data_IF_772144402308
#
_entry.id   IF_772144402308
#
_cell.length_a   1.000
_cell.length_b   1.000
_cell.length_c   1.000
_cell.angle_alpha   90.00
_cell.angle_beta   90.00
_cell.angle_gamma   90.00
#
_symmetry.space_group_name_H-M   'P 1'
#
loop_
_entity.id
_entity.type
_entity.pdbx_description
1 polymer ?
#
# COMPACT_ATOMS: atom_id res chain seq x y z
N UNK A 1 -42.24 -64.56 20.68
CA UNK A 1 -42.98 -63.48 19.92
C UNK A 1 -41.70 -61.99 20.43
N UNK A 2 -41.02 -61.69 18.85
CA UNK A 2 -40.77 -61.74 18.18
C UNK A 2 -41.99 -60.76 17.55
N UNK A 3 -41.84 -59.42 17.08
CA UNK A 3 -41.26 -58.68 15.60
C UNK A 3 -41.04 -57.15 16.52
N UNK A 4 -40.04 -56.44 15.70
CA UNK A 4 -39.46 -55.36 15.61
C UNK A 4 -40.28 -54.66 14.01
N UNK A 5 -40.93 -53.75 13.89
CA UNK A 5 -41.01 -52.96 12.65
C UNK A 5 -40.59 -51.35 13.14
N UNK A 6 -39.65 -50.34 12.98
CA UNK A 6 -39.49 -49.03 13.17
C UNK A 6 -39.87 -48.15 11.90
N UNK A 7 -40.95 -47.38 12.17
CA UNK A 7 -40.84 -46.53 11.05
C UNK A 7 -40.68 -44.84 11.71
N UNK A 8 -39.25 -43.94 10.96
CA UNK A 8 -38.96 -43.05 11.41
C UNK A 8 -40.26 -41.61 10.48
N UNK A 9 -40.25 -40.96 11.19
CA UNK A 9 -40.78 -39.74 10.40
C UNK A 9 -40.86 -38.28 11.28
N UNK A 10 -39.51 -38.05 10.95
CA UNK A 10 -38.69 -36.56 10.37
C UNK A 10 -39.60 -35.59 11.58
N UNK A 11 -38.52 -35.66 12.54
CA UNK A 11 -38.02 -33.98 12.85
C UNK A 11 -37.61 -33.28 11.66
N UNK A 12 -38.75 -32.06 11.21
CA UNK A 12 -37.58 -31.02 10.29
C UNK A 12 -36.50 -30.48 10.85
N UNK A 13 -35.58 -30.35 10.72
CA UNK A 13 -34.54 -29.17 11.15
C UNK A 13 -34.82 -28.02 10.47
N UNK A 14 -35.11 -27.19 10.89
CA UNK A 14 -35.14 -25.75 10.22
C UNK A 14 -33.89 -25.37 9.99
N UNK A 15 -33.42 -25.71 8.60
CA UNK A 15 -32.36 -25.67 8.29
C UNK A 15 -32.03 -23.62 7.96
N UNK A 16 -32.04 -23.14 9.06
CA UNK A 16 -31.41 -21.54 8.89
C UNK A 16 -30.33 -21.54 7.96
N UNK A 17 -30.58 -21.38 6.35
CA UNK A 17 -29.97 -21.17 5.30
C UNK A 17 -29.19 -19.68 5.72
N UNK A 18 -28.45 -19.46 6.94
CA UNK A 18 -27.33 -18.50 6.78
C UNK A 18 -26.78 -18.42 5.55
N UNK A 19 -27.60 -17.29 4.68
CA UNK A 19 -26.26 -17.49 3.49
C UNK A 19 -25.91 -16.17 4.01
N UNK A 20 -24.30 -16.69 4.39
CA UNK A 20 -23.03 -15.64 4.81
C UNK A 20 -23.46 -15.21 3.45
N UNK A 21 -23.87 -14.41 2.89
CA UNK A 21 -23.20 -13.49 2.36
C UNK A 21 -22.01 -12.66 2.90
N UNK A 22 -20.84 -13.76 2.95
CA UNK A 22 -19.89 -13.28 2.97
C UNK A 22 -19.41 -12.53 1.19
N UNK A 23 -19.87 -11.48 1.60
CA UNK A 23 -19.38 -10.29 0.38
C UNK A 23 -17.79 -10.31 0.40
N UNK A 24 -17.28 -11.62 -0.81
CA UNK A 24 -15.39 -11.70 -0.42
C UNK A 24 -15.32 -10.01 -0.47
N UNK A 25 -14.54 -9.69 0.89
CA UNK A 25 -13.76 -8.59 1.06
C UNK A 25 -13.00 -8.70 -0.06
N UNK A 26 -12.85 -8.26 -1.14
CA UNK A 26 -12.15 -7.46 -2.08
C UNK A 26 -10.94 -6.16 -0.88
N UNK A 27 -10.16 -6.97 -0.59
CA UNK A 27 -9.32 -6.20 0.10
C UNK A 27 -8.79 -4.84 -1.26
N UNK A 28 -8.97 -3.73 -0.38
CA UNK A 28 -8.22 -2.54 -1.27
C UNK A 28 -6.67 -2.43 -2.09
N UNK A 29 -5.92 -2.11 -2.73
CA UNK A 29 -4.63 -2.12 -2.87
C UNK A 29 -4.06 -1.07 -3.53
N UNK A 30 -2.39 -1.14 -3.39
CA UNK A 30 -2.09 0.32 -3.90
C UNK A 30 -0.34 -0.34 -4.44
N UNK A 31 -0.56 -0.39 -5.28
CA UNK A 31 0.84 -0.61 -5.89
C UNK A 31 1.69 0.27 -6.75
N UNK A 32 2.84 0.46 -6.19
CA UNK A 32 3.96 1.47 -7.06
C UNK A 32 4.19 1.01 -8.48
N UNK A 33 3.63 1.85 -9.19
CA UNK A 33 4.25 1.08 -10.73
C UNK A 33 5.27 2.08 -11.24
N UNK A 34 6.42 1.57 -11.24
CA UNK A 34 7.50 2.82 -11.68
C UNK A 34 8.03 3.10 -13.24
N UNK A 35 6.81 2.40 -14.18
CA UNK A 35 7.56 3.02 -15.25
C UNK A 35 6.86 3.86 -16.08
N UNK A 36 8.35 4.37 -16.86
CA UNK A 36 8.95 5.63 -17.12
C UNK A 36 9.26 6.78 -15.87
N UNK A 37 8.75 6.33 -14.54
CA UNK A 37 9.15 7.72 -13.36
C UNK A 37 10.44 6.93 -12.63
N UNK A 38 10.71 8.22 -11.50
CA UNK A 38 11.82 7.60 -11.12
C UNK A 38 11.61 8.07 -9.65
N UNK A 39 12.31 7.48 -8.48
CA UNK A 39 12.49 7.29 -6.86
C UNK A 39 13.47 8.51 -6.50
N UNK A 40 14.65 8.48 -7.46
CA UNK A 40 15.77 9.65 -7.25
C UNK A 40 16.36 10.52 -8.25
N UNK A 41 17.61 10.87 -8.06
CA UNK A 41 17.82 11.41 -9.41
C UNK A 41 17.34 12.70 -9.87
N UNK A 42 16.47 13.44 -8.47
CA UNK A 42 16.14 14.51 -8.73
C UNK A 42 16.70 15.91 -8.28
N UNK A 43 17.27 16.86 -9.28
CA UNK A 43 18.32 17.44 -9.27
C UNK A 43 17.35 18.51 -8.27
N UNK A 44 18.13 18.68 -7.42
CA UNK A 44 17.33 19.72 -6.10
C UNK A 44 17.93 21.40 -6.44
N UNK A 45 18.96 21.75 -7.19
CA UNK A 45 19.93 22.80 -7.47
C UNK A 45 18.28 23.86 -8.62
N UNK A 46 17.59 22.97 -9.11
CA UNK A 46 16.61 23.53 -10.49
C UNK A 46 15.45 23.42 -9.42
N UNK A 47 14.93 24.76 -10.16
CA UNK A 47 12.73 24.89 -9.92
C UNK A 47 12.58 24.38 -11.25
N UNK A 48 11.73 24.09 -10.85
CA UNK A 48 11.40 23.32 -12.17
C UNK A 48 10.03 24.78 -12.86
N UNK A 49 9.71 24.83 -14.05
CA UNK A 49 8.61 25.63 -14.51
C UNK A 49 7.22 25.50 -15.00
N UNK A 50 5.87 25.56 -14.63
CA UNK A 50 5.79 26.45 -13.44
C UNK A 50 6.27 26.45 -12.12
N UNK A 51 6.65 27.13 -10.85
CA UNK A 51 7.34 26.82 -9.77
C UNK A 51 6.11 26.74 -8.73
N UNK A 52 5.08 27.15 -8.94
CA UNK A 52 4.32 27.12 -7.81
C UNK A 52 2.70 26.48 -8.59
N UNK A 53 1.80 26.11 -7.26
CA UNK A 53 1.24 24.93 -7.81
C UNK A 53 -0.13 25.59 -8.23
N UNK A 54 -0.70 26.89 -8.44
CA UNK A 54 -1.44 27.38 -9.42
C UNK A 54 -1.20 27.20 -10.85
N UNK A 55 -0.13 26.81 -11.52
CA UNK A 55 0.54 26.90 -12.77
C UNK A 55 -0.18 25.58 -13.31
N UNK A 56 -0.98 24.33 -12.26
CA UNK A 56 -0.88 23.17 -12.42
C UNK A 56 -2.69 22.92 -12.48
N UNK A 57 -3.43 23.36 -11.46
CA UNK A 57 -4.91 23.37 -11.84
C UNK A 57 -5.26 23.28 -13.40
N UNK A 58 -5.02 22.42 -14.24
CA UNK A 58 -5.37 22.48 -15.33
C UNK A 58 -5.61 21.01 -16.32
N UNK A 59 -5.66 20.77 -17.38
CA UNK A 59 -5.74 20.06 -18.38
C UNK A 59 -4.22 19.45 -18.47
N UNK A 60 -3.07 20.03 -18.93
CA UNK A 60 -2.04 19.65 -19.34
C UNK A 60 -1.73 18.71 -18.49
N UNK A 61 -1.22 17.51 -19.17
CA UNK A 61 -0.42 16.40 -18.24
C UNK A 61 0.70 16.62 -17.73
N UNK A 62 1.46 16.17 -16.49
CA UNK A 62 2.89 16.46 -16.29
C UNK A 62 4.14 15.45 -16.14
N UNK A 63 3.78 13.65 -16.61
CA UNK A 63 4.34 12.67 -16.33
C UNK A 63 5.64 12.90 -17.24
N UNK A 64 5.28 13.99 -18.24
CA UNK A 64 6.92 14.32 -18.91
C UNK A 64 7.56 14.99 -18.54
N UNK A 65 7.57 15.88 -16.98
CA UNK A 65 8.55 16.44 -16.22
C UNK A 65 9.82 15.51 -15.71
N UNK A 66 10.62 16.39 -15.38
CA UNK A 66 11.68 15.79 -14.71
C UNK A 66 11.33 15.46 -13.43
N UNK A 67 10.44 15.48 -12.81
CA UNK A 67 10.01 14.84 -11.50
C UNK A 67 9.11 14.01 -11.49
N UNK A 68 9.08 13.60 -12.75
CA UNK A 68 8.13 12.38 -12.74
C UNK A 68 8.46 11.28 -11.90
N UNK A 69 7.44 10.86 -10.72
CA UNK A 69 7.97 9.94 -9.62
C UNK A 69 7.38 7.97 -10.00
N UNK A 70 6.44 8.74 -11.02
CA UNK A 70 5.92 6.89 -11.20
C UNK A 70 4.34 7.28 -11.10
N UNK A 71 3.78 5.69 -11.05
CA UNK A 71 1.97 5.65 -10.86
C UNK A 71 2.05 4.79 -9.74
N UNK A 72 0.55 5.35 -9.04
CA UNK A 72 0.25 4.34 -8.00
C UNK A 72 -0.92 3.71 -8.48
N UNK A 73 -0.97 2.38 -7.93
CA UNK A 73 -2.17 1.39 -8.65
C UNK A 73 -2.99 1.46 -7.96
N UNK A 74 -4.38 1.66 -8.17
CA UNK A 74 -5.32 1.25 -7.32
C UNK A 74 -6.30 0.71 -7.57
N UNK A 75 -6.84 0.01 -6.54
CA UNK A 75 -7.92 -1.24 -6.39
C UNK A 75 -8.83 -0.92 -5.14
N UNK A 76 -9.99 -0.56 -5.60
CA UNK A 76 -10.71 -0.48 -4.50
C UNK A 76 -12.32 0.48 -4.76
N UNK A 77 -12.87 1.18 -3.76
CA UNK A 77 -13.86 1.90 -3.21
C UNK A 77 -13.43 3.40 -3.60
N UNK A 78 -14.44 4.39 -4.48
CA UNK A 78 -14.36 5.97 -3.81
C UNK A 78 -13.29 5.99 -2.81
N UNK A 79 -11.98 6.87 -2.34
CA UNK A 79 -11.90 6.99 -1.38
C UNK A 79 -10.85 8.40 -1.53
N UNK A 80 -10.13 8.98 -0.64
CA UNK A 80 -9.75 10.37 -0.30
C UNK A 80 -7.72 9.88 0.15
N UNK A 81 -7.07 10.16 -0.94
CA UNK A 81 -5.64 9.78 -0.63
C UNK A 81 -4.89 11.07 0.31
N UNK A 82 -4.62 10.92 1.47
CA UNK A 82 -3.91 12.06 1.61
C UNK A 82 -2.13 11.71 1.56
N UNK A 83 -1.63 12.56 1.78
CA UNK A 83 -0.05 13.31 1.48
C UNK A 83 0.46 13.91 2.80
N UNK A 84 1.07 13.27 3.39
CA UNK A 84 2.20 13.35 4.58
C UNK A 84 3.39 13.11 4.45
N UNK A 85 4.19 14.56 4.91
CA UNK A 85 5.62 14.11 5.22
C UNK A 85 6.03 13.35 6.37
N UNK A 86 6.60 12.64 6.08
CA UNK A 86 6.97 11.54 7.27
C UNK A 86 8.37 11.40 7.52
N UNK A 87 9.18 12.54 6.64
CA UNK A 87 10.71 12.50 6.76
C UNK A 87 11.19 13.48 7.71
N UNK A 88 12.45 13.91 7.11
CA UNK A 88 12.99 14.81 7.84
C UNK A 88 11.65 16.53 7.63
N UNK A 89 11.85 17.33 8.86
CA UNK A 89 11.64 18.57 9.18
C UNK A 89 12.06 19.89 8.95
N UNK A 90 12.18 20.43 7.25
CA UNK A 90 12.50 21.18 6.92
C UNK A 90 12.96 22.79 8.41
N UNK A 91 14.36 23.04 8.65
CA UNK A 91 14.10 23.97 9.56
C UNK A 91 13.85 25.36 9.11
N UNK A 92 13.61 26.02 10.31
CA UNK A 92 13.23 27.63 9.85
C UNK A 92 11.74 27.69 8.54
N UNK A 93 10.87 26.79 8.60
CA UNK A 93 9.60 26.85 8.21
C UNK A 93 8.62 25.79 9.03
N UNK A 94 7.37 26.22 8.34
CA UNK A 94 6.08 25.93 9.28
C UNK A 94 5.47 24.43 9.38
N UNK A 95 6.32 23.36 8.44
CA UNK A 95 6.07 21.97 8.22
C UNK A 95 4.97 21.88 7.27
N UNK A 96 4.48 22.77 6.78
CA UNK A 96 3.40 22.99 5.70
C UNK A 96 3.82 22.48 4.15
N UNK A 97 4.52 22.52 4.11
CA UNK A 97 4.96 21.61 2.83
C UNK A 97 5.71 20.70 2.97
N UNK A 98 6.59 19.91 1.27
CA UNK A 98 7.42 19.42 1.12
C UNK A 98 8.31 19.87 0.53
N UNK A 99 9.62 18.88 1.18
CA UNK A 99 10.96 19.38 1.28
C UNK A 99 11.93 18.03 1.03
N UNK A 100 12.95 18.22 0.10
CA UNK A 100 14.31 17.49 -0.11
C UNK A 100 15.11 18.39 0.81
N UNK A 101 15.52 17.17 2.22
CA UNK A 101 16.95 17.43 2.83
C UNK A 101 17.98 16.85 2.79
N UNK A 102 19.09 18.02 2.93
CA UNK A 102 20.49 17.23 2.39
C UNK A 102 20.46 16.01 3.72
N UNK A 103 21.29 15.27 2.96
CA UNK A 103 21.59 14.03 3.74
C UNK A 103 23.27 13.98 4.32
N UNK A 104 23.10 14.05 4.82
CA UNK A 104 24.78 14.42 5.74
C UNK A 104 25.35 12.59 6.01
N UNK A 105 25.50 11.96 5.66
CA UNK A 105 26.09 10.82 5.96
C UNK A 105 25.56 9.82 6.57
N UNK A 106 23.96 9.49 6.04
CA UNK A 106 22.86 9.41 6.44
C UNK A 106 21.86 9.69 8.20
N UNK A 107 22.67 11.62 7.70
CA UNK A 107 21.59 11.98 9.21
C UNK A 107 21.25 13.02 8.03
N UNK A 108 19.81 13.56 8.18
CA UNK A 108 19.50 14.43 7.71
C UNK A 108 19.97 16.13 8.12
N UNK A 109 20.04 16.86 7.47
CA UNK A 109 20.51 17.87 7.75
C UNK A 109 19.48 19.44 7.41
N UNK A 110 18.46 19.65 8.13
CA UNK A 110 17.51 20.25 7.98
C UNK A 110 17.24 21.67 7.98
N UNK A 111 18.94 21.95 8.23
CA UNK A 111 19.25 23.76 7.49
C UNK A 111 18.86 23.24 6.40
N UNK A 112 19.21 22.69 5.21
CA UNK A 112 20.06 22.40 4.19
C UNK A 112 18.57 22.25 3.35
N UNK A 113 17.80 22.69 2.49
CA UNK A 113 16.55 21.90 1.80
C UNK A 113 16.14 22.76 0.62
N UNK A 114 15.31 21.97 -0.66
CA UNK A 114 14.36 22.07 -1.74
C UNK A 114 13.36 21.95 -1.66
N UNK A 115 12.19 23.31 -1.21
CA UNK A 115 10.60 22.61 -1.22
C UNK A 115 10.49 22.23 -2.69
N UNK A 116 9.63 21.35 -2.35
CA UNK A 116 8.45 20.65 -3.81
C UNK A 116 6.91 20.73 -3.40
N UNK A 117 6.41 20.35 -4.18
CA UNK A 117 4.38 20.13 -4.29
C UNK A 117 4.61 18.82 -5.29
N UNK A 118 3.48 18.14 -4.86
CA UNK A 118 2.73 17.32 -5.96
C UNK A 118 1.85 17.80 -6.67
N UNK A 119 1.79 17.38 -7.94
CA UNK A 119 0.60 17.15 -9.16
C UNK A 119 0.32 15.88 -9.22
N UNK A 120 -0.95 15.14 -9.24
CA UNK A 120 -1.56 13.79 -9.50
C UNK A 120 -2.31 14.14 -10.43
N UNK A 121 -2.54 12.81 -11.03
CA UNK A 121 -3.72 12.99 -12.32
C UNK A 121 -4.16 11.42 -12.05
N UNK A 122 -5.86 11.16 -12.12
CA UNK A 122 -6.28 10.09 -12.13
C UNK A 122 -6.97 9.43 -13.28
N UNK A 123 -6.57 8.49 -13.92
CA UNK A 123 -6.67 7.70 -14.85
C UNK A 123 -7.47 6.38 -14.87
N UNK A 124 -8.24 6.07 -15.72
CA UNK A 124 -8.79 4.72 -15.14
C UNK A 124 -8.45 3.35 -16.46
N UNK A 125 -8.42 2.37 -16.15
CA UNK A 125 -8.42 1.46 -17.27
C UNK A 125 -9.73 0.62 -17.07
N UNK A 126 -10.31 0.22 -18.20
CA UNK A 126 -12.20 -0.48 -18.35
C UNK A 126 -11.67 -1.54 -18.24
N UNK A 127 -13.04 -2.45 -18.00
CA UNK A 127 -12.79 -4.13 -17.98
C UNK A 127 -12.73 -4.25 -19.21
N UNK A 128 -12.34 -3.69 -20.39
CA UNK A 128 -12.71 -3.73 -21.87
C UNK A 128 -10.99 -3.90 -21.74
N UNK A 129 -10.24 -3.21 -21.29
CA UNK A 129 -8.32 -2.64 -21.22
C UNK A 129 -8.06 -1.65 -22.03
N UNK A 130 -9.35 -0.60 -22.12
CA UNK A 130 -9.26 0.79 -23.00
C UNK A 130 -8.68 1.76 -21.64
N UNK A 131 -7.75 2.35 -21.68
CA UNK A 131 -7.67 3.42 -20.79
C UNK A 131 -8.90 4.96 -20.66
N UNK A 132 -8.64 5.13 -20.19
CA UNK A 132 -10.10 6.37 -19.96
C UNK A 132 -9.40 7.69 -18.90
N UNK A 133 -9.21 9.12 -19.62
CA UNK A 133 -8.72 9.70 -18.41
C UNK A 133 -9.87 10.47 -17.83
N UNK A 134 -10.93 10.24 -16.59
CA UNK A 134 -11.72 10.54 -16.41
C UNK A 134 -11.89 11.76 -15.46
N UNK A 135 -10.19 12.51 -14.72
CA UNK A 135 -10.25 13.39 -14.06
C UNK A 135 -10.31 14.55 -14.99
N UNK A 136 -9.67 14.55 -15.78
CA UNK A 136 -9.05 15.69 -17.08
C UNK A 136 -8.53 16.97 -16.79
N UNK A 137 -8.62 16.88 -15.37
CA UNK A 137 -7.24 18.07 -14.54
C UNK A 137 -6.52 17.38 -13.77
N UNK A 138 -5.57 18.15 -13.56
CA UNK A 138 -4.63 17.49 -12.19
C UNK A 138 -5.15 17.85 -11.12
N UNK A 139 -5.01 17.42 -10.11
CA UNK A 139 -4.81 17.98 -8.80
C UNK A 139 -3.28 18.28 -7.86
N UNK A 140 -3.69 19.30 -7.04
CA UNK A 140 -2.41 19.65 -6.48
C UNK A 140 -2.39 19.44 -5.41
N UNK A 141 -1.26 18.42 -4.83
CA UNK A 141 -0.95 18.39 -3.55
C UNK A 141 0.10 19.09 -2.93
N UNK A 142 -0.31 20.89 -2.59
CA UNK A 142 0.44 21.77 -2.30
C UNK A 142 1.10 21.92 -0.93
N UNK A 143 0.64 21.22 0.30
CA UNK A 143 0.57 20.98 1.59
C UNK A 143 0.95 19.44 2.21
N UNK A 144 1.76 19.64 3.18
CA UNK A 144 1.90 18.64 4.27
C UNK A 144 0.39 18.26 4.52
N UNK A 145 -0.12 17.18 4.87
CA UNK A 145 -1.33 16.56 4.87
C UNK A 145 -2.25 16.89 3.86
N UNK A 146 -2.00 17.88 2.40
CA UNK A 146 -2.64 17.73 1.53
C UNK A 146 -3.47 16.46 0.69
N UNK A 147 -4.80 16.62 0.49
CA UNK A 147 -5.18 15.56 -0.11
C UNK A 147 -5.95 15.07 -1.62
N UNK A 148 -5.78 14.61 -2.28
CA UNK A 148 -7.07 14.58 -3.47
C UNK A 148 -8.31 13.57 -3.09
N UNK A 149 -9.71 13.68 -3.45
CA UNK A 149 -10.70 13.07 -3.78
C UNK A 149 -10.54 12.16 -4.74
N UNK A 150 -10.68 10.87 -4.69
CA UNK A 150 -11.00 10.04 -6.26
C UNK A 150 -12.75 9.20 -6.01
N UNK A 151 -13.72 10.25 -6.83
CA UNK A 151 -14.95 10.11 -6.85
C UNK A 151 -15.47 8.63 -7.56
N UNK A 152 -14.62 7.89 -7.60
CA UNK A 152 -14.87 6.37 -8.97
C UNK A 152 -13.70 5.50 -7.81
N UNK A 153 -14.52 4.47 -8.08
CA UNK A 153 -13.68 2.63 -7.60
C UNK A 153 -13.19 2.31 -8.74
N UNK A 154 -12.48 0.87 -8.50
CA UNK A 154 -11.71 0.07 -9.01
C UNK A 154 -11.92 -1.24 -8.63
N UNK A 155 -12.17 -2.62 -9.55
CA UNK A 155 -11.21 -3.86 -8.87
C UNK A 155 -12.59 -4.64 -9.99
N UNK A 156 -12.36 -5.59 -9.50
CA UNK A 156 -13.07 -7.07 -10.37
C UNK A 156 -14.51 -6.97 -9.49
N UNK A 157 -14.84 -6.83 -8.46
CA UNK A 157 -16.27 -7.06 -8.16
C UNK A 157 -17.36 -6.92 -8.88
N UNK A 158 -18.16 -8.18 -8.74
CA UNK A 158 -19.34 -8.14 -9.61
C UNK A 158 -20.54 -7.28 -8.36
N UNK A 159 -21.67 -6.38 -9.22
CA UNK A 159 -22.50 -5.67 -8.74
C UNK A 159 -23.64 -6.96 -8.47
N UNK A 160 -24.28 -6.99 -7.03
CA UNK A 160 -25.91 -7.92 -6.86
C UNK A 160 -26.21 -7.41 -8.31
N UNK A 161 -27.04 -8.53 -8.06
CA UNK A 161 -28.64 -8.35 -8.89
C UNK A 161 -29.75 -7.65 -8.40
N UNK A 162 -30.09 -6.68 -9.40
CA UNK A 162 -31.28 -5.48 -8.84
C UNK A 162 -30.07 -3.72 -8.48
N UNK A 163 -29.10 -4.27 -8.51
CA UNK A 163 -28.23 -2.96 -8.43
C UNK A 163 -27.83 -2.59 -9.60
N UNK A 164 -27.31 -0.81 -9.68
CA UNK A 164 -26.39 -0.51 -10.73
C UNK A 164 -24.98 -1.43 -10.82
N UNK A 165 -24.68 -1.48 -11.93
CA UNK A 165 -23.22 -2.69 -12.18
C UNK A 165 -22.83 -1.55 -13.33
N UNK A 166 -21.38 -2.08 -13.67
CA UNK A 166 -21.10 -1.68 -15.11
C UNK A 166 -20.38 -2.38 -16.54
N UNK A 167 -20.74 -2.61 -17.42
CA UNK A 167 -20.33 -2.88 -18.45
C UNK A 167 -18.84 -2.84 -18.84
N UNK A 168 -18.39 -3.79 -19.37
CA UNK A 168 -16.50 -3.71 -20.20
C UNK A 168 -16.13 -2.71 -20.48
N UNK A 169 -17.25 -1.16 -20.67
CA UNK A 169 -17.25 -0.27 -21.73
C UNK A 169 -17.51 0.92 -20.53
N UNK A 170 -17.55 0.60 -19.60
CA UNK A 170 -18.19 1.70 -18.34
C UNK A 170 -19.29 2.25 -18.47
N UNK A 171 -20.09 1.74 -19.39
CA UNK A 171 -21.82 1.86 -19.40
C UNK A 171 -22.37 1.95 -18.49
N UNK A 172 -22.89 2.13 -17.21
CA UNK A 172 -24.07 2.17 -16.65
C UNK A 172 -25.22 0.67 -16.85
N UNK A 173 -25.90 0.16 -16.13
CA UNK A 173 -27.05 -0.21 -16.03
C UNK A 173 -27.20 -1.22 -14.74
N UNK A 174 -28.64 -1.65 -14.72
CA UNK A 174 -29.07 -2.57 -13.70
C UNK A 174 -28.68 -3.54 -13.82
N UNK A 175 -28.15 -4.48 -13.14
CA UNK A 175 -27.28 -5.59 -13.32
C UNK A 175 -29.08 -6.80 -12.83
N UNK A 176 -28.84 -7.45 -13.79
CA UNK A 176 -30.12 -8.95 -13.98
C UNK A 176 -29.45 -10.16 -13.44
N UNK A 177 -28.30 -10.20 -12.99
CA UNK A 177 -27.82 -11.61 -12.48
C UNK A 177 -27.09 -11.68 -13.92
N UNK A 178 -27.28 -11.86 -14.83
CA UNK A 178 -27.00 -12.36 -16.51
C UNK A 178 -26.43 -11.46 -17.66
N UNK A 179 -26.42 -9.95 -17.34
CA UNK A 179 -26.84 -9.29 -18.35
C UNK A 179 -25.27 -8.82 -18.18
N UNK A 180 -24.72 -7.58 -19.24
CA UNK A 180 -23.53 -7.05 -18.95
C UNK A 180 -23.12 -6.30 -18.16
N UNK A 181 -23.91 -5.60 -17.38
CA UNK A 181 -23.76 -4.53 -16.10
C UNK A 181 -23.24 -5.19 -15.08
N UNK A 182 -22.15 -6.19 -15.00
CA UNK A 182 -21.95 -7.19 -13.89
C UNK A 182 -20.76 -6.39 -12.90
N UNK A 183 -20.33 -5.30 -12.94
CA UNK A 183 -19.17 -5.12 -12.30
C UNK A 183 -19.61 -4.20 -11.01
N UNK A 184 -19.21 -4.21 -10.13
CA UNK A 184 -19.34 -3.37 -9.20
C UNK A 184 -18.86 -1.63 -9.21
N UNK A 185 -17.97 -1.83 -10.23
CA UNK A 185 -17.13 -0.47 -10.69
C UNK A 185 -16.62 -0.67 -11.59
N UNK A 186 -17.01 0.97 -12.47
CA UNK A 186 -16.63 1.66 -13.68
C UNK A 186 -15.26 0.98 -14.33
N UNK A 187 -14.37 0.75 -13.63
CA UNK A 187 -12.69 0.66 -13.55
C UNK A 187 -12.53 -1.15 -13.33
N UNK A 188 -11.75 -1.65 -13.49
CA UNK A 188 -10.17 -2.39 -13.23
C UNK A 188 -9.75 -2.16 -12.78
N UNK A 189 -8.86 -1.26 -13.06
CA UNK A 189 -8.16 -0.63 -11.81
C UNK A 189 -8.16 0.86 -12.31
N UNK A 190 -7.40 1.62 -10.98
CA UNK A 190 -7.26 3.08 -11.48
C UNK A 190 -5.49 3.72 -11.52
N UNK A 191 -4.90 3.93 -12.16
CA UNK A 191 -3.56 4.20 -12.11
C UNK A 191 -3.58 6.32 -11.90
N UNK A 192 -2.91 6.64 -10.85
CA UNK A 192 -2.84 7.57 -10.52
C UNK A 192 -1.04 8.49 -11.00
N UNK A 193 -1.21 9.26 -11.82
CA UNK A 193 0.49 9.72 -12.26
C UNK A 193 0.41 10.72 -10.90
N UNK A 194 1.62 10.48 -10.65
CA UNK A 194 2.66 11.61 -9.60
C UNK A 194 3.34 11.91 -10.24
N UNK A 195 3.90 13.53 -10.03
CA UNK A 195 4.80 14.31 -10.33
C UNK A 195 5.60 15.40 -9.27
N UNK A 196 6.49 15.11 -8.66
CA UNK A 196 7.27 16.57 -8.00
C UNK A 196 7.39 17.33 -8.38
N UNK A 197 7.25 18.96 -8.08
CA UNK A 197 7.17 19.96 -8.87
C UNK A 197 8.03 20.55 -7.67
N UNK A 198 9.55 21.03 -7.84
CA UNK A 198 10.44 22.10 -7.42
C UNK A 198 10.01 22.91 -7.63
N UNK A 199 10.03 24.15 -6.47
CA UNK A 199 9.67 25.28 -6.39
C UNK A 199 11.05 26.11 -6.09
N UNK A 200 10.53 27.51 -6.13
CA UNK A 200 12.05 28.45 -6.32
C UNK A 200 12.46 28.63 -4.38
N UNK A 201 11.64 28.13 -3.39
CA UNK A 201 11.80 28.44 -2.21
C UNK A 201 12.74 27.45 -2.01
N UNK A 202 14.33 27.79 -1.33
CA UNK A 202 14.78 26.62 -1.23
C UNK A 202 16.07 27.32 -0.09
N UNK A 203 16.63 26.84 0.99
CA UNK A 203 17.69 27.30 1.84
C UNK A 203 19.07 26.20 1.77
N UNK A 204 20.34 27.34 1.59
CA UNK A 204 21.62 26.87 1.57
C UNK A 204 21.59 25.67 0.22
N UNK A 205 21.44 25.55 0.08
CA UNK A 205 21.49 24.19 -1.17
C UNK A 205 22.79 24.43 -1.68
N UNK A 206 23.14 23.27 -1.32
CA UNK A 206 24.50 22.59 -1.54
C UNK A 206 25.03 21.22 -2.01
N UNK A 207 26.32 21.07 -2.48
CA UNK A 207 26.77 19.72 -2.83
C UNK A 207 25.70 18.58 -1.92
N UNK A 208 25.83 17.41 -2.51
CA UNK A 208 25.22 16.51 -1.89
C UNK A 208 23.50 15.56 -2.61
N UNK A 209 23.96 14.59 -1.44
CA UNK A 209 22.36 13.60 -2.02
C UNK A 209 21.48 14.51 -0.48
N UNK A 210 19.94 14.47 -0.90
CA UNK A 210 18.92 15.09 -0.62
C UNK A 210 17.91 13.86 -0.41
N UNK A 211 17.07 13.46 0.77
CA UNK A 211 16.00 13.00 1.48
C UNK A 211 14.92 13.31 1.02
N UNK A 212 13.62 12.73 1.04
CA UNK A 212 12.27 13.35 1.58
C UNK A 212 11.58 11.91 1.51
N UNK A 213 10.67 11.91 2.20
CA UNK A 213 9.60 10.68 2.74
C UNK A 213 8.41 10.81 2.53
N UNK A 214 7.61 10.37 1.71
CA UNK A 214 6.25 10.85 1.77
C UNK A 214 5.13 9.63 1.96
N UNK A 215 4.01 9.76 3.02
CA UNK A 215 3.12 8.76 3.23
C UNK A 215 2.00 9.22 2.57
N UNK A 216 1.02 8.42 1.68
CA UNK A 216 0.22 8.20 1.16
C UNK A 216 -0.69 7.16 2.15
N UNK A 217 -1.57 7.79 2.43
CA UNK A 217 -3.00 6.80 3.46
C UNK A 217 -4.43 7.01 2.81
N UNK A 218 -4.76 6.18 3.01
CA UNK A 218 -6.51 6.17 2.74
C UNK A 218 -7.01 5.83 4.55
N UNK A 219 -8.51 6.37 4.12
CA UNK A 219 -9.01 6.23 5.35
C UNK A 219 -9.67 4.65 5.34
N UNK A 220 -9.30 3.50 4.44
CA UNK A 220 -9.27 2.81 4.52
C UNK A 220 -8.49 1.56 4.89
N UNK A 221 -7.52 1.90 5.44
CA UNK A 221 -6.49 1.10 5.73
C UNK A 221 -5.23 0.96 4.59
N UNK A 222 -5.38 0.81 3.87
CA UNK A 222 -4.21 1.15 2.82
C UNK A 222 -3.30 2.51 3.05
N UNK A 223 -1.69 1.95 3.20
CA UNK A 223 -0.77 3.08 3.56
C UNK A 223 0.59 2.99 2.60
N UNK A 224 0.81 3.84 2.04
CA UNK A 224 2.10 3.58 0.77
C UNK A 224 3.18 4.81 1.03
N UNK A 225 4.63 4.59 1.25
CA UNK A 225 5.57 5.41 1.57
C UNK A 225 6.49 5.75 0.44
N UNK A 226 6.24 7.01 -0.05
CA UNK A 226 7.76 7.09 -0.90
C UNK A 226 8.39 7.68 -0.28
N UNK A 227 9.82 6.97 -0.42
CA UNK A 227 11.60 7.40 -0.29
C UNK A 227 12.01 7.57 -1.61
N UNK A 228 12.12 9.12 -1.59
CA UNK A 228 13.07 10.01 -2.54
C UNK A 228 14.11 10.27 -2.47
N UNK A 229 15.00 9.79 -3.51
CA UNK A 229 16.33 11.17 -3.55
C UNK A 229 16.73 11.92 -4.53
N UNK A 230 16.80 13.29 -3.96
CA UNK A 230 17.41 14.25 -4.48
C UNK A 230 18.90 14.06 -4.67
N UNK A 231 19.24 15.09 -5.45
CA UNK A 231 20.63 15.07 -6.08
C UNK A 231 21.41 16.92 -5.96
N UNK A 232 22.43 17.50 -5.97
CA UNK A 232 22.85 18.68 -6.51
C UNK A 232 24.47 18.01 -6.30
N UNK A 233 25.23 17.72 -7.59
CA UNK A 233 26.59 17.47 -7.79
C UNK A 233 27.46 17.14 -7.22
N UNK A 234 26.98 15.66 -6.53
CA UNK A 234 27.49 14.97 -5.00
C UNK A 234 28.98 14.60 -5.36
N UNK A 235 29.54 13.94 -4.34
CA UNK A 235 30.97 13.46 -4.41
C UNK A 235 30.62 12.17 -3.61
N UNK A 236 32.22 11.49 -4.06
CA UNK A 236 32.11 10.28 -3.71
C UNK A 236 32.19 9.92 -1.58
N UNK A 237 32.41 10.81 -1.70
CA UNK A 237 32.21 10.69 0.26
C UNK A 237 30.67 11.09 0.44
N UNK A 238 29.56 11.34 -0.34
CA UNK A 238 28.12 11.77 0.10
C UNK A 238 27.30 10.42 -0.06
N UNK A 239 26.97 10.26 0.98
CA UNK A 239 25.90 8.70 1.08
C UNK A 239 24.39 9.23 0.39
N UNK A 240 24.01 8.37 -0.74
CA UNK A 240 23.12 8.43 -1.30
C UNK A 240 22.02 7.71 -0.74
N UNK A 241 20.92 8.46 -0.39
CA UNK A 241 19.63 7.94 0.25
C UNK A 241 18.67 6.73 -0.26
N UNK A 242 18.58 5.92 0.16
CA UNK A 242 17.75 4.70 -0.51
C UNK A 242 16.18 5.62 -0.64
N UNK A 243 16.08 5.08 -2.06
CA UNK A 243 15.13 4.96 -2.70
C UNK A 243 14.40 4.07 -3.58
N UNK A 244 12.81 3.97 -2.23
CA UNK A 244 11.84 2.83 -2.77
C UNK A 244 10.49 3.17 -2.48
N UNK A 245 10.02 2.53 -2.97
CA UNK A 245 8.07 2.03 -2.24
C UNK A 245 7.82 1.63 -1.48
N UNK A 246 7.37 1.52 -0.22
CA UNK A 246 6.77 0.34 0.31
C UNK A 246 5.52 0.89 0.81
N UNK A 247 5.10 -0.56 0.69
CA UNK A 247 3.41 -0.59 1.22
C UNK A 247 2.78 -1.42 2.03
N UNK A 248 1.91 -1.38 3.30
CA UNK A 248 1.16 -2.07 4.18
C UNK A 248 -0.36 -1.77 3.39
N UNK A 249 -0.97 -2.82 3.18
CA UNK A 249 -2.22 -3.53 3.10
C UNK A 249 -2.98 -4.00 3.96
N UNK A 250 -3.51 -3.66 5.38
CA UNK A 250 -4.20 -4.21 6.43
C UNK A 250 -5.33 -4.77 5.37
N UNK A 251 -5.68 -6.08 5.83
CA UNK A 251 -7.41 -6.70 5.90
C UNK A 251 -8.04 -6.57 6.55
N UNK A 252 -7.56 -6.12 7.61
CA UNK A 252 -8.53 -5.72 8.78
C UNK A 252 -8.43 -4.46 9.92
N UNK A 253 -8.94 -3.67 9.22
CA UNK A 253 -8.70 -2.17 9.86
C UNK A 253 -9.78 -1.92 10.96
N UNK A 254 -10.35 -2.94 11.17
CA UNK A 254 -11.12 -2.95 12.80
C UNK A 254 -10.71 -4.80 13.63
N UNK A 255 -11.12 -4.48 14.77
CA UNK A 255 -10.97 -5.13 15.58
C UNK A 255 -11.77 -6.81 15.04
N UNK A 256 -11.62 -8.43 15.64
CA UNK A 256 -12.30 -8.98 14.40
C UNK A 256 -12.51 -10.39 15.91
N UNK A 257 -13.38 -11.13 15.96
CA UNK A 257 -13.54 -11.86 16.99
C UNK A 257 -12.86 -13.41 17.25
N UNK A 258 -12.24 -13.60 18.46
CA UNK A 258 -11.23 -14.50 18.63
C UNK A 258 -12.15 -16.10 17.70
N UNK A 259 -13.25 -16.15 17.42
CA UNK A 259 -13.72 -17.11 16.49
C UNK A 259 -13.18 -17.18 15.48
N UNK A 260 -12.27 -16.21 14.79
CA UNK A 260 -11.48 -16.08 13.73
C UNK A 260 -10.47 -16.92 13.53
N UNK A 261 -9.84 -16.72 14.67
CA UNK A 261 -8.35 -17.01 14.86
C UNK A 261 -8.27 -18.69 15.63
N UNK A 262 -9.27 -19.22 16.39
CA UNK A 262 -9.55 -20.36 17.55
C UNK A 262 -9.07 -21.51 16.91
N UNK A 263 -9.27 -21.80 15.49
CA UNK A 263 -8.84 -23.12 14.89
C UNK A 263 -7.77 -23.13 13.48
N UNK A 264 -7.21 -21.65 13.85
CA UNK A 264 -6.27 -21.71 12.97
C UNK A 264 -4.95 -21.27 13.45
N UNK A 265 -4.27 -22.86 13.66
CA UNK A 265 -2.77 -23.55 14.59
C UNK A 265 -1.82 -23.91 13.66
N UNK A 266 -1.99 -23.52 12.10
CA UNK A 266 -0.88 -23.42 11.45
C UNK A 266 -0.54 -22.91 10.29
N UNK A 267 0.77 -22.93 10.10
CA UNK A 267 1.01 -21.98 9.02
C UNK A 267 0.11 -22.16 7.83
N UNK A 268 -0.17 -23.54 7.76
CA UNK A 268 -1.53 -23.83 6.10
C UNK A 268 -2.67 -23.34 6.38
N UNK A 269 -2.94 -23.15 7.66
CA UNK A 269 -4.53 -22.65 7.98
C UNK A 269 -4.47 -21.20 8.53
N UNK A 270 -3.54 -20.77 8.46
CA UNK A 270 -3.12 -18.94 9.30
C UNK A 270 -3.88 -18.05 8.48
N UNK A 271 -4.46 -16.90 8.97
CA UNK A 271 -5.35 -16.14 8.93
C UNK A 271 -4.37 -14.89 8.03
N UNK A 272 -4.68 -14.41 6.93
CA UNK A 272 -3.62 -13.42 6.16
C UNK A 272 -4.58 -12.19 6.88
N UNK A 273 -3.64 -11.64 6.87
CA UNK A 273 -4.23 -9.69 7.94
C UNK A 273 -3.47 -8.55 7.03
N UNK A 274 -2.30 -9.25 6.28
CA UNK A 274 -2.11 -7.60 5.73
C UNK A 274 -0.84 -8.11 4.41
N UNK A 275 -1.06 -7.17 3.47
CA UNK A 275 0.37 -7.53 2.92
C UNK A 275 0.84 -6.50 2.83
N UNK A 276 2.60 -7.12 2.46
CA UNK A 276 3.99 -5.80 2.40
C UNK A 276 4.50 -5.74 1.35
N UNK A 277 4.43 -4.81 0.49
CA UNK A 277 5.03 -4.44 -1.18
C UNK A 277 6.43 -3.58 -0.99
N UNK A 278 7.71 -4.13 -1.29
CA UNK A 278 8.49 -3.60 -1.33
C UNK A 278 8.82 -3.28 -2.96
N UNK A 279 9.35 -1.92 -3.32
CA UNK A 279 9.63 -2.01 -4.82
C UNK A 279 10.80 -1.00 -4.73
N UNK A 280 11.84 -1.48 -5.39
CA UNK A 280 13.07 -0.20 -5.68
C UNK A 280 13.99 -0.68 -7.17
N UNK A 281 13.99 0.22 -7.86
CA UNK A 281 14.90 0.02 -8.87
C UNK A 281 16.32 0.14 -8.74
N UNK A 282 16.85 0.23 -7.83
CA UNK A 282 18.39 0.49 -7.82
C UNK A 282 18.60 -0.57 -6.39
N UNK A 283 17.71 -0.34 -5.18
CA UNK A 283 18.35 -0.99 -3.70
C UNK A 283 17.70 -2.27 -3.62
N UNK A 284 18.39 -3.60 -3.49
CA UNK A 284 17.83 -4.72 -2.73
C UNK A 284 18.04 -4.30 -1.29
N UNK A 285 16.81 -5.29 -0.59
CA UNK A 285 16.80 -4.68 0.20
C UNK A 285 16.19 -6.52 1.09
N UNK A 286 16.65 -6.52 2.25
CA UNK A 286 16.04 -7.34 3.41
C UNK A 286 15.10 -6.96 4.58
N UNK A 287 13.32 -7.18 4.32
CA UNK A 287 12.61 -7.09 4.78
C UNK A 287 12.69 -8.10 5.95
N UNK A 288 13.18 -7.51 7.43
CA UNK A 288 12.93 -8.12 8.60
C UNK A 288 11.49 -7.66 9.66
N UNK A 289 10.98 -8.95 10.39
CA UNK A 289 9.50 -8.95 11.26
C UNK A 289 10.20 -9.66 12.54
N UNK A 290 9.63 -8.75 12.80
CA UNK A 290 9.67 -8.68 14.67
C UNK A 290 8.42 -7.92 15.22
N UNK A 291 8.67 -8.79 16.60
CA UNK A 291 7.51 -8.18 18.12
C UNK A 291 8.16 -7.27 18.46
N UNK A 292 9.68 -6.16 18.21
CA UNK A 292 10.01 -5.30 18.57
C UNK A 292 10.66 -4.54 17.49
N UNK A 293 10.79 -2.91 18.10
CA UNK A 293 11.31 -1.78 16.85
C UNK A 293 12.41 -2.21 16.81
N UNK A 294 13.50 -3.06 17.58
CA UNK A 294 14.69 -3.24 17.33
C UNK A 294 14.91 -4.32 16.17
N UNK A 295 13.41 -5.24 16.15
CA UNK A 295 14.00 -5.96 15.12
C UNK A 295 14.58 -7.49 15.50
N UNK A 296 14.83 -7.78 16.72
CA UNK A 296 15.45 -9.09 17.32
C UNK A 296 14.53 -9.64 17.97
N UNK A 297 13.31 -9.62 18.44
CA UNK A 297 12.48 -10.05 18.95
C UNK A 297 11.62 -10.87 17.87
N UNK A 298 11.37 -12.71 18.12
CA UNK A 298 10.13 -12.92 16.88
C UNK A 298 9.00 -13.57 17.75
N UNK A 299 8.76 -13.17 19.48
CA UNK A 299 7.77 -14.16 20.59
C UNK A 299 6.58 -12.56 20.52
N UNK A 300 5.48 -13.25 19.58
CA UNK A 300 4.66 -12.77 19.50
C UNK A 300 3.53 -12.65 20.65
N UNK A 301 2.82 -11.34 21.11
CA UNK A 301 1.68 -11.18 22.39
C UNK A 301 0.60 -10.62 21.81
N UNK A 302 -0.42 -11.07 21.57
CA UNK A 302 -2.06 -10.18 21.88
C UNK A 302 -2.11 -9.51 23.63
N UNK A 303 -2.26 -8.67 23.86
CA UNK A 303 -2.17 -7.73 24.83
C UNK A 303 -3.25 -6.76 25.10
N UNK A 304 -3.89 -6.79 26.49
CA UNK A 304 -5.01 -5.81 26.83
C UNK A 304 -4.79 -4.89 27.42
N UNK A 305 -5.40 -3.56 28.13
CA UNK A 305 -4.86 -2.41 28.84
C UNK A 305 -4.41 -2.95 30.06
N UNK A 306 -5.39 -3.71 30.44
CA UNK A 306 -4.75 -4.72 31.89
C UNK A 306 -3.49 -5.41 31.86
N UNK A 307 -3.33 -5.97 30.78
CA UNK A 307 -2.08 -6.61 31.29
C UNK A 307 -2.51 -8.33 30.70
N UNK A 308 -3.19 -8.69 30.94
CA UNK A 308 -3.64 -9.69 30.42
C UNK A 308 -3.23 -10.15 28.90
N UNK A 309 -2.32 -11.40 28.81
CA UNK A 309 -1.95 -11.86 27.63
C UNK A 309 -2.12 -13.08 26.96
N UNK A 310 -2.25 -13.50 25.56
CA UNK A 310 -2.20 -14.64 24.88
C UNK A 310 -1.35 -14.69 23.70
N UNK A 311 -0.30 -15.84 23.91
CA UNK A 311 0.56 -15.80 22.28
C UNK A 311 -0.03 -15.81 21.43
N UNK A 312 0.23 -15.56 19.79
CA UNK A 312 -0.19 -16.09 18.75
C UNK A 312 1.29 -16.48 17.43
N UNK A 313 1.16 -15.74 16.81
CA UNK A 313 1.99 -16.94 15.53
C UNK A 313 2.46 -16.42 13.93
N UNK A 314 3.35 -15.58 13.89
CA UNK A 314 3.31 -14.89 12.64
C UNK A 314 3.98 -15.79 11.41
N UNK A 315 3.24 -16.03 10.54
CA UNK A 315 3.69 -16.50 9.20
C UNK A 315 3.57 -15.94 7.86
N UNK A 316 5.04 -16.19 7.63
CA UNK A 316 5.07 -15.05 5.86
C UNK A 316 4.74 -16.29 4.90
N UNK A 317 4.34 -15.52 4.04
CA UNK A 317 4.04 -16.11 2.41
C UNK A 317 4.03 -15.55 1.51
N UNK A 318 5.40 -15.93 0.80
CA UNK A 318 6.08 -14.84 0.09
C UNK A 318 5.44 -15.25 -1.40
N UNK A 319 4.86 -14.18 -1.99
CA UNK A 319 4.14 -14.13 -3.40
C UNK A 319 5.71 -13.66 -4.32
N UNK A 320 6.54 -12.93 -4.10
CA UNK A 320 7.80 -12.81 -4.88
C UNK A 320 8.46 -12.07 -4.12
N UNK A 321 9.75 -12.92 -4.13
CA UNK A 321 9.62 -14.60 -4.51
C UNK A 321 8.85 -15.46 -3.95
N UNK A 322 8.20 -16.15 -5.74
CA UNK A 322 7.38 -17.35 -5.04
C UNK A 322 7.95 -18.40 -4.22
N UNK A 323 8.16 -17.84 -2.49
CA UNK A 323 8.54 -19.29 -1.91
C UNK A 323 7.12 -20.06 -0.75
N UNK A 324 7.69 -21.18 0.14
CA UNK A 324 6.50 -21.89 0.70
C UNK A 324 6.31 -20.88 1.70
N UNK A 325 4.97 -20.78 2.34
CA UNK A 325 5.09 -20.27 3.59
C UNK A 325 5.98 -20.88 4.76
N UNK A 326 6.18 -19.98 5.31
CA UNK A 326 7.44 -19.83 6.91
C UNK A 326 6.25 -19.76 8.12
N UNK A 327 6.88 -20.08 8.93
CA UNK A 327 6.89 -19.37 10.41
C UNK A 327 7.70 -18.40 10.69
N UNK A 328 7.79 -17.43 11.59
CA UNK A 328 8.59 -16.27 11.82
C UNK A 328 9.15 -16.60 13.26
N UNK A 329 10.66 -17.04 13.25
CA UNK A 329 10.87 -17.36 14.34
C UNK A 329 12.53 -16.73 13.74
N UNK A 330 13.29 -16.16 15.09
CA UNK A 330 14.10 -15.95 15.23
C UNK A 330 15.77 -16.55 14.23
N UNK A 331 15.46 -17.54 13.69
CA UNK A 331 15.84 -18.35 12.72
C UNK A 331 15.36 -17.66 10.79
N UNK A 332 14.10 -17.43 10.94
CA UNK A 332 13.81 -17.16 9.80
C UNK A 332 12.70 -16.08 9.54
N UNK A 333 13.27 -14.70 10.34
CA UNK A 333 12.15 -13.48 10.30
C UNK A 333 12.44 -12.53 9.18
N UNK A 334 13.76 -13.13 7.97
CA UNK A 334 14.29 -11.84 7.26
C UNK A 334 14.48 -12.62 5.76
N UNK A 335 13.97 -11.62 4.96
CA UNK A 335 13.48 -12.15 3.34
C UNK A 335 14.40 -10.95 2.58
N UNK A 336 14.95 -11.68 1.81
CA UNK A 336 15.48 -10.30 0.43
C UNK A 336 15.13 -10.36 -0.23
N UNK A 337 14.42 -9.46 -1.26
CA UNK A 337 13.99 -8.61 -2.18
C UNK A 337 14.41 -9.55 -3.59
N UNK A 338 13.84 -9.55 -4.56
CA UNK A 338 14.01 -10.23 -5.67
C UNK A 338 14.56 -9.62 -7.36
N UNK A 339 15.26 -9.11 -7.76
CA UNK A 339 14.52 -8.62 -9.17
C UNK A 339 14.21 -9.08 -10.04
N UNK A 340 12.57 -8.58 -10.44
CA UNK A 340 11.57 -8.86 -11.33
C UNK A 340 11.64 -7.76 -12.24
N UNK A 341 11.02 -8.56 -13.75
CA UNK A 341 10.33 -7.79 -14.63
C UNK A 341 9.06 -7.71 -14.46
N UNK A 342 8.65 -6.12 -14.42
CA UNK A 342 6.82 -6.44 -14.20
C UNK A 342 6.43 -5.41 -15.80
N UNK A 343 5.37 -5.85 -16.03
CA UNK A 343 4.54 -5.65 -17.48
C UNK A 343 3.82 -4.20 -16.94
N UNK A 344 3.74 -2.98 -16.90
CA UNK A 344 2.78 -2.03 -16.87
C UNK A 344 1.68 -2.32 -17.10
N UNK A 345 0.20 -1.74 -16.50
CA UNK A 345 -0.97 -1.96 -16.55
C UNK A 345 -1.17 -0.97 -18.28
N UNK A 346 -0.30 0.31 -17.80
CA UNK A 346 -0.78 1.25 -18.91
C UNK A 346 -0.01 1.44 -20.19
N UNK A 347 1.26 0.15 -20.11
CA UNK A 347 2.38 0.01 -21.42
C UNK A 347 3.94 0.11 -20.90
N UNK A 348 4.61 -0.73 -21.99
CA UNK A 348 5.90 -1.29 -21.08
C UNK A 348 5.92 -2.17 -20.05
N UNK A 349 7.33 -1.82 -19.99
CA UNK A 349 7.68 -2.68 -18.38
C UNK A 349 9.04 -2.43 -18.25
N UNK A 350 9.06 -2.88 -16.75
CA UNK A 350 10.42 -2.05 -16.29
C UNK A 350 10.92 -3.34 -15.16
N UNK A 351 12.24 -3.28 -14.95
CA UNK A 351 13.27 -4.42 -13.89
C UNK A 351 13.05 -3.37 -12.53
N UNK A 352 12.46 -4.17 -11.62
CA UNK A 352 12.91 -3.94 -10.26
C UNK A 352 13.20 -4.79 -9.04
N UNK A 353 13.57 -4.41 -8.05
CA UNK A 353 13.75 -5.35 -6.52
C UNK A 353 12.76 -4.78 -6.16
N UNK A 354 12.45 -5.98 -6.00
CA UNK A 354 10.56 -6.40 -5.54
C UNK A 354 10.59 -7.34 -3.97
N UNK A 355 9.32 -7.38 -3.39
CA UNK A 355 9.30 -7.90 -2.68
C UNK A 355 7.89 -7.79 -2.90
N UNK A 356 6.95 -9.11 -2.37
CA UNK A 356 5.89 -9.05 -1.98
C UNK A 356 5.04 -9.92 -1.16
N UNK A 357 4.58 -9.89 -0.22
CA UNK A 357 4.23 -11.04 1.21
C UNK A 357 3.28 -10.72 1.61
N UNK A 358 2.61 -11.89 2.23
CA UNK A 358 1.09 -12.19 2.98
C UNK A 358 1.41 -12.50 4.21
N UNK A 359 1.23 -11.61 5.30
CA UNK A 359 1.21 -11.65 6.69
C UNK A 359 -0.05 -12.10 7.35
N UNK A 360 0.73 -13.74 7.93
CA UNK A 360 -0.80 -14.74 8.70
C UNK A 360 -0.49 -14.38 9.54
N UNK A 361 -2.00 -14.63 10.61
CA UNK A 361 -1.27 -15.04 11.88
C UNK A 361 -2.27 -16.43 12.30
N UNK A 362 -1.95 -16.98 13.70
CA UNK A 362 -2.60 -18.34 13.96
C UNK A 362 -1.87 -18.67 15.62
N UNK A 363 -2.93 -19.19 16.16
CA UNK A 363 -2.39 -19.23 17.46
C UNK A 363 -2.25 -20.42 17.86
N UNK A 364 -1.09 -20.82 19.14
CA UNK A 364 -0.74 -21.93 18.93
C UNK A 364 -2.39 -23.02 19.55
N UNK A 365 -2.22 -24.33 19.76
CA UNK A 365 -3.97 -25.13 19.68
C UNK A 365 -3.81 -25.14 21.69
N UNK A 366 -4.77 -24.82 21.66
CA UNK A 366 -5.64 -25.01 22.88
C UNK A 366 -5.52 -23.16 23.94
N UNK A 367 -4.80 -22.33 22.92
CA UNK A 367 -5.53 -20.80 23.25
C UNK A 367 -6.62 -20.48 23.29
N UNK A 368 -6.79 -20.33 24.48
CA UNK A 368 -8.02 -19.63 24.79
C UNK A 368 -8.32 -18.31 25.83
N UNK A 369 -7.74 -17.58 25.27
CA UNK A 369 -7.82 -16.22 25.46
C UNK A 369 -9.16 -15.82 27.43
N UNK A 370 -8.91 -15.03 28.45
CA UNK A 370 -10.21 -14.70 28.87
C UNK A 370 -10.66 -13.44 27.70
N UNK A 371 -11.70 -13.26 28.26
CA UNK A 371 -12.96 -12.48 27.31
C UNK A 371 -12.04 -10.36 27.73
N UNK A 372 -12.20 -10.08 26.55
CA UNK A 372 -11.54 -8.35 26.49
C UNK A 372 -10.99 -7.99 24.90
N UNK A 373 -10.60 -6.57 25.02
CA UNK A 373 -10.24 -6.32 23.62
C UNK A 373 -8.78 -6.55 23.87
N UNK A 374 -7.94 -7.31 22.55
CA UNK A 374 -6.41 -7.00 22.66
C UNK A 374 -6.06 -6.43 21.53
N UNK A 375 -4.92 -6.18 21.17
CA UNK A 375 -4.07 -6.07 20.45
C UNK A 375 -2.41 -6.05 20.59
N UNK A 376 -1.81 -5.94 19.85
CA UNK A 376 -0.67 -5.99 19.14
C UNK A 376 0.21 -4.98 17.89
N UNK A 377 1.88 -5.48 18.30
CA UNK A 377 2.21 -4.65 16.92
C UNK A 377 3.17 -5.54 16.41
N UNK A 378 2.93 -5.65 14.79
CA UNK A 378 4.14 -6.33 13.96
C UNK A 378 4.89 -5.37 13.75
N UNK A 379 6.30 -5.59 13.59
CA UNK A 379 7.07 -4.29 13.58
C UNK A 379 8.24 -5.22 12.28
N UNK A 380 8.04 -4.23 10.65
CA UNK A 380 8.55 -4.89 9.88
C UNK A 380 9.73 -3.64 9.52
N UNK A 381 10.90 -4.70 9.28
CA UNK A 381 11.93 -3.22 9.23
C UNK A 381 12.89 -3.69 7.95
N UNK A 382 12.76 -2.55 7.21
CA UNK A 382 13.49 -2.85 5.67
C UNK A 382 14.84 -2.10 6.03
N UNK A 383 15.90 -3.31 5.49
CA UNK A 383 17.68 -2.75 5.62
C UNK A 383 18.27 -2.96 4.09
N UNK A 384 18.51 -1.73 3.81
CA UNK A 384 19.43 -2.05 2.51
C UNK A 384 20.71 -2.98 2.92
N UNK A 385 20.80 -3.63 1.49
CA UNK A 385 21.83 -4.57 1.27
C UNK A 385 22.31 -4.46 -0.16
N UNK A 386 23.81 -4.34 -0.26
CA UNK A 386 24.45 -4.29 -1.36
C UNK A 386 24.41 -5.20 -2.35
#
# INVERSE_FOLDING_TARGET
>A
MLESWSILKQSTPILILLLLCCSAVFSASLTYDRATGNLDGFAVNIADSPNYPGGYTNATEVWSKSGFIGRLLYLGEPCTFTFSNIGPVASYTSNNRFYFTLNNDGTPNTGVWREFFLVTRAKGITHGGSQHDFSSINSVIANNSGSFILNVGAGTELASAGEVGYDTNRNSGVYTGTNAFRYKYPYSAIWIDVTLIRTASSRSITRGYYESHILISTGAGLSHTLYLGGTNNPRSSHTEPNAYAFSIEELYTSAFPFSELENRNSVAASMEVATIKYVSHVDQAEISIASNAAGTAAAFYFTTSDGLYFPFRVAYDAVTPNLSPVEITPASNTFTTVSTTVVSPVGGSYTANRLEEKIKLFVPVNTNPAEGLYSSTIYILVTQID
#
